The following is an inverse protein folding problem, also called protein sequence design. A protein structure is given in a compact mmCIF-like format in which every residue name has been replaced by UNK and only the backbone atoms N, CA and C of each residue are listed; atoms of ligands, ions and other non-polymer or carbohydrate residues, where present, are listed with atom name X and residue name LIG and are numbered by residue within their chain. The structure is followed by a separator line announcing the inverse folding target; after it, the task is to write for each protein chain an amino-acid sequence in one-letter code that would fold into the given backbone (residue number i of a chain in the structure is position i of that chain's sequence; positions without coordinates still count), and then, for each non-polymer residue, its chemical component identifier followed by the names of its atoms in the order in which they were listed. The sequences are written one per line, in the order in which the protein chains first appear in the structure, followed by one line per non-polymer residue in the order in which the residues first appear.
data_IF_362837078608
#
_entry.id   IF_362837078608
#
_cell.length_a   1.000
_cell.length_b   1.000
_cell.length_c   1.000
_cell.angle_alpha   90.00
_cell.angle_beta   90.00
_cell.angle_gamma   90.00
#
_symmetry.space_group_name_H-M   'P 1'
#
loop_
_entity.id
_entity.type
_entity.pdbx_description
1 polymer ?
#
# COMPACT_ATOMS: atom_id res chain seq x y z
N UNK A 1 7.74 -6.83 -20.85
CA UNK A 1 8.82 -6.20 -20.26
C UNK A 1 8.58 -7.23 -18.49
N UNK A 2 10.24 -6.69 -18.70
CA UNK A 2 10.42 -7.62 -17.56
C UNK A 2 10.73 -6.72 -16.58
N UNK A 3 9.55 -6.96 -14.87
CA UNK A 3 9.70 -6.30 -14.01
C UNK A 3 11.25 -6.02 -13.30
N UNK A 4 11.71 -4.91 -12.94
CA UNK A 4 13.04 -4.90 -11.95
C UNK A 4 12.70 -6.10 -10.64
N UNK A 5 13.54 -6.89 -10.87
CA UNK A 5 13.81 -7.31 -9.58
C UNK A 5 14.48 -5.88 -8.11
N UNK A 6 13.12 -5.69 -7.89
CA UNK A 6 13.56 -4.64 -6.57
C UNK A 6 14.39 -5.56 -5.70
N UNK A 7 15.38 -5.05 -5.17
CA UNK A 7 15.87 -6.06 -4.07
C UNK A 7 16.04 -4.93 -2.58
N UNK A 8 15.05 -6.02 -2.02
CA UNK A 8 15.08 -5.58 -0.54
C UNK A 8 14.75 -3.82 -0.08
N UNK A 9 15.29 -2.58 -0.11
CA UNK A 9 15.39 -1.55 -0.04
C UNK A 9 15.07 -0.72 -1.25
N UNK A 10 14.73 -1.55 -2.41
CA UNK A 10 14.31 -0.32 -3.64
C UNK A 10 12.66 -1.16 -3.76
N UNK A 11 12.32 -2.15 -2.97
CA UNK A 11 11.07 -3.29 -3.00
C UNK A 11 10.41 -1.92 -1.45
N UNK A 12 10.82 -1.81 -0.20
CA UNK A 12 10.42 -0.87 0.78
C UNK A 12 10.01 0.33 0.08
N UNK A 13 11.28 0.49 -0.78
CA UNK A 13 10.88 2.29 -0.99
C UNK A 13 9.55 2.47 -2.18
N UNK A 14 9.84 1.49 -2.83
CA UNK A 14 8.56 0.91 -4.12
C UNK A 14 7.33 0.90 -2.89
N UNK A 15 7.30 0.00 -2.03
CA UNK A 15 5.91 0.02 -1.32
C UNK A 15 5.68 1.50 -0.65
N UNK A 16 6.09 1.98 0.34
CA UNK A 16 6.37 3.60 0.48
C UNK A 16 5.67 4.36 -0.41
N UNK A 17 6.21 4.39 -1.35
CA UNK A 17 5.60 5.56 -2.45
C UNK A 17 4.22 5.30 -3.01
N UNK A 18 3.96 3.70 -3.13
CA UNK A 18 2.34 3.29 -3.63
C UNK A 18 1.57 3.29 -2.27
N UNK A 19 2.10 3.07 -0.93
CA UNK A 19 1.23 3.73 0.04
C UNK A 19 0.67 4.82 0.26
N UNK A 20 1.96 6.15 0.21
CA UNK A 20 1.92 7.50 0.24
C UNK A 20 1.18 7.97 -1.35
N UNK A 21 1.09 7.23 -2.15
CA UNK A 21 -0.29 7.61 -3.06
C UNK A 21 -1.36 7.08 -2.75
N UNK A 22 -1.88 5.84 -2.06
CA UNK A 22 -3.15 5.74 -1.58
C UNK A 22 -3.37 6.45 -0.83
N UNK A 23 -2.75 6.78 0.22
CA UNK A 23 -3.14 7.68 1.69
C UNK A 23 -2.84 9.23 1.03
N UNK A 24 -2.91 9.54 -0.03
CA UNK A 24 -2.70 10.73 -0.75
C UNK A 24 -3.91 11.30 -0.72
N UNK A 25 -4.40 12.79 -0.62
CA UNK A 25 -5.70 13.36 -0.68
C UNK A 25 -6.37 13.39 -2.18
N UNK A 26 -5.56 13.20 -2.69
CA UNK A 26 -6.46 12.81 -4.51
C UNK A 26 -6.78 11.55 -4.20
N UNK A 27 -5.81 10.63 -4.14
CA UNK A 27 -6.33 9.10 -4.47
C UNK A 27 -7.72 9.09 -3.15
N UNK A 28 -7.46 9.33 -1.90
CA UNK A 28 -8.96 9.71 -0.98
C UNK A 28 -10.10 9.99 -1.94
N UNK A 29 -9.75 11.06 -2.37
CA UNK A 29 -11.01 11.97 -2.75
C UNK A 29 -11.87 10.82 -4.07
N UNK A 30 -10.83 10.02 -4.68
CA UNK A 30 -11.24 9.46 -5.80
C UNK A 30 -12.17 7.98 -5.32
N UNK A 31 -10.64 7.26 -4.66
CA UNK A 31 -10.96 5.62 -3.95
C UNK A 31 -12.01 5.70 -3.30
N UNK A 32 -13.13 5.67 -3.43
CA UNK A 32 -13.98 5.77 -2.62
C UNK A 32 -14.24 3.78 -1.18
N UNK A 33 -13.73 3.58 -2.21
CA UNK A 33 -13.40 1.62 -1.61
C UNK A 33 -12.63 2.22 -0.68
N UNK A 34 -11.40 2.81 -0.66
CA UNK A 34 -10.22 2.84 0.42
C UNK A 34 -10.96 3.51 1.93
N UNK A 35 -11.98 4.67 1.12
CA UNK A 35 -12.58 5.53 2.27
C UNK A 35 -13.59 4.76 3.28
N UNK A 36 -14.58 3.82 2.38
CA UNK A 36 -15.24 2.91 2.84
C UNK A 36 -14.69 2.21 3.55
N UNK A 37 -13.58 1.61 3.86
CA UNK A 37 -12.69 0.81 4.54
C UNK A 37 -12.00 1.48 5.73
N UNK A 38 -12.16 2.78 5.86
CA UNK A 38 -11.93 3.80 6.91
C UNK A 38 -12.55 3.58 7.80
N UNK A 39 -11.95 3.83 9.21
CA UNK A 39 -13.27 3.74 10.45
C UNK A 39 -13.28 4.94 10.60
N UNK A 40 -13.89 5.93 11.61
CA UNK A 40 -13.82 6.88 12.61
C UNK A 40 -12.84 7.93 12.63
N UNK A 41 -11.49 7.19 13.00
CA UNK A 41 -10.61 7.35 13.28
C UNK A 41 -9.32 7.84 11.69
N UNK A 42 -9.81 7.60 10.73
CA UNK A 42 -9.24 7.17 9.43
C UNK A 42 -8.02 6.04 9.29
N UNK A 43 -8.42 4.99 10.63
CA UNK A 43 -7.55 3.72 10.49
C UNK A 43 -7.76 2.99 9.16
N UNK A 44 -7.34 2.19 8.33
CA UNK A 44 -7.43 1.14 7.26
C UNK A 44 -6.60 0.20 7.91
N UNK A 45 -7.44 -0.78 7.87
CA UNK A 45 -7.24 -2.71 8.11
C UNK A 45 -5.70 -3.12 7.10
N UNK A 46 -4.78 -3.30 7.39
CA UNK A 46 -3.54 -3.62 6.74
C UNK A 46 -3.87 -4.83 5.52
N UNK A 47 -4.76 -5.86 6.23
CA UNK A 47 -5.39 -6.57 5.00
C UNK A 47 -5.75 -5.75 3.70
N UNK A 48 -7.06 -4.64 4.03
CA UNK A 48 -7.07 -3.84 3.07
C UNK A 48 -6.14 -3.40 2.03
N UNK A 49 -4.97 -2.88 2.64
CA UNK A 49 -4.07 -2.53 1.84
C UNK A 49 -2.93 -3.44 1.00
N UNK A 50 -3.14 -5.03 1.90
CA UNK A 50 -2.35 -5.61 1.11
C UNK A 50 -3.50 -6.40 0.00
N UNK A 51 -4.50 -6.32 0.07
CA UNK A 51 -5.48 -6.58 -1.09
C UNK A 51 -4.96 -5.88 -1.70
N UNK A 52 -4.71 -5.10 -2.00
CA UNK A 52 -4.37 -4.07 -3.86
C UNK A 52 -3.46 -4.80 -4.35
N UNK A 53 -4.18 -4.71 -5.48
CA UNK A 53 -3.09 -5.00 -6.76
C UNK A 53 -1.58 -4.29 -7.41
N UNK A 54 -1.38 -3.71 -6.46
CA UNK A 54 -0.43 -2.57 -6.54
C UNK A 54 0.62 -3.43 -5.63
N UNK A 55 0.04 -3.31 -4.37
CA UNK A 55 0.56 -3.91 -3.47
C UNK A 55 1.10 -5.66 -3.69
N UNK A 56 0.12 -6.05 -3.81
CA UNK A 56 0.08 -7.54 -4.57
C UNK A 56 1.44 -7.85 -5.25
N UNK A 57 1.40 -7.08 -6.37
CA UNK A 57 2.20 -7.16 -7.23
C UNK A 57 4.24 -6.95 -6.59
N UNK A 58 4.05 -5.75 -5.92
CA UNK A 58 4.98 -5.53 -4.85
C UNK A 58 5.73 -6.69 -4.04
N UNK A 59 4.99 -6.78 -3.26
CA UNK A 59 5.09 -8.23 -2.10
C UNK A 59 4.06 -8.76 -1.66
N UNK A 60 3.84 -9.95 -1.07
CA UNK A 60 3.03 -10.37 -0.45
C UNK A 60 2.97 -10.61 0.88
N UNK A 61 3.99 -10.32 1.42
CA UNK A 61 4.78 -10.40 2.99
C UNK A 61 4.17 -9.57 3.66
N UNK A 62 3.10 -10.15 4.54
CA UNK A 62 2.46 -8.77 5.24
C UNK A 62 3.71 -8.46 6.34
N UNK A 63 4.24 -9.58 6.66
CA UNK A 63 5.55 -8.74 7.65
C UNK A 63 6.55 -7.54 7.22
N UNK A 64 6.85 -7.66 5.97
CA UNK A 64 7.25 -6.27 5.62
C UNK A 64 6.58 -4.91 4.98
N UNK A 65 5.10 -5.04 4.90
CA UNK A 65 4.10 -3.93 4.79
C UNK A 65 3.59 -3.72 6.31
N UNK A 66 3.87 -4.63 6.75
CA UNK A 66 4.19 -3.80 8.68
C UNK A 66 4.49 -2.76 8.63
N UNK A 67 5.97 -3.46 8.27
CA UNK A 67 7.36 -2.87 8.30
C UNK A 67 7.63 -1.73 8.55
N UNK A 68 6.63 -1.46 7.02
CA UNK A 68 7.22 -0.10 5.73
C UNK A 68 6.06 0.80 6.40
N UNK A 69 4.86 0.26 7.21
CA UNK A 69 3.89 1.29 7.90
C UNK A 69 4.58 1.60 9.12
N UNK A 70 5.56 1.31 9.76
CA UNK A 70 6.02 1.32 10.74
C UNK A 70 6.95 2.55 10.79
#
# INVERSE_FOLDING_TARGET
ESLPVLCGEELREALRKQLEYYFSRENLAKDLYLVAQMDSEHYVPIWTIANFNQVKRLTTDMDLIVEVLR
#
